data_IF_914399911080
#
_entry.id   IF_914399911080
#
_cell.length_a   1.000
_cell.length_b   1.000
_cell.length_c   1.000
_cell.angle_alpha   90.00
_cell.angle_beta   90.00
_cell.angle_gamma   90.00
#
_symmetry.space_group_name_H-M   'P 1'
#
loop_
_entity.id
_entity.type
_entity.pdbx_description
1 polymer ?
#
# COMPACT_ATOMS: atom_id res chain seq x y z
N UNK A 1 -7.85 -17.08 13.80
CA UNK A 1 -8.07 -17.67 12.50
C UNK A 1 -8.73 -19.21 12.95
N UNK A 2 -10.33 -19.68 12.28
CA UNK A 2 -10.85 -20.72 12.74
C UNK A 2 -10.49 -21.78 12.02
N UNK A 3 -8.89 -22.28 12.19
CA UNK A 3 -8.66 -23.64 10.82
C UNK A 3 -9.21 -24.70 11.04
N UNK A 4 -10.09 -24.95 12.18
CA UNK A 4 -10.80 -26.64 12.08
C UNK A 4 -12.57 -26.16 10.80
N UNK A 5 -12.77 -25.11 11.39
CA UNK A 5 -13.83 -24.46 10.24
C UNK A 5 -13.83 -24.55 8.69
N UNK A 6 -12.46 -24.29 8.05
CA UNK A 6 -11.75 -23.73 7.15
C UNK A 6 -11.52 -25.55 6.53
N UNK A 7 -10.61 -25.98 7.31
CA UNK A 7 -10.38 -27.21 7.09
C UNK A 7 -11.96 -28.42 6.57
N UNK A 8 -13.01 -28.18 7.60
CA UNK A 8 -14.19 -28.95 7.12
C UNK A 8 -14.48 -28.24 6.05
N UNK A 9 -14.95 -26.98 5.79
CA UNK A 9 -15.63 -26.66 4.09
C UNK A 9 -14.57 -26.39 3.18
N UNK A 10 -13.29 -26.74 3.22
CA UNK A 10 -12.34 -27.30 1.75
C UNK A 10 -12.86 -28.91 2.05
N UNK A 11 -12.92 -29.79 3.32
CA UNK A 11 -12.96 -30.97 2.84
C UNK A 11 -14.73 -30.91 2.04
N UNK A 12 -15.33 -30.37 2.57
CA UNK A 12 -16.83 -30.80 1.94
C UNK A 12 -16.63 -30.46 0.68
N UNK A 13 -15.84 -29.30 0.66
CA UNK A 13 -15.71 -28.34 -1.02
C UNK A 13 -14.63 -29.52 -2.23
N UNK A 14 -14.37 -30.64 -1.52
CA UNK A 14 -13.32 -31.39 -1.99
C UNK A 14 -13.81 -32.84 -1.80
N UNK A 15 -14.92 -32.88 -1.59
CA UNK A 15 -15.11 -34.52 -0.94
C UNK A 15 -14.21 -35.19 -0.18
N UNK A 16 -13.36 -35.00 0.15
CA UNK A 16 -12.63 -35.28 1.36
C UNK A 16 -13.00 -35.31 3.23
N UNK A 17 -11.78 -35.95 3.43
CA UNK A 17 -12.53 -35.93 4.77
C UNK A 17 -12.00 -34.52 5.97
N UNK A 18 -12.37 -33.90 6.94
CA UNK A 18 -11.91 -33.28 7.43
C UNK A 18 -10.44 -33.47 7.69
N UNK A 19 -10.39 -34.87 8.53
CA UNK A 19 -8.49 -35.45 8.79
C UNK A 19 -7.79 -35.17 7.93
N UNK A 20 -8.18 -35.20 5.88
CA UNK A 20 -7.79 -35.31 5.01
C UNK A 20 -6.94 -33.49 4.53
N UNK A 21 -7.32 -33.08 5.23
CA UNK A 21 -7.17 -31.56 4.99
C UNK A 21 -6.07 -30.76 5.87
N UNK A 22 -5.47 -30.15 5.85
CA UNK A 22 -4.37 -30.13 6.75
C UNK A 22 -3.79 -28.83 6.09
N UNK A 23 -4.20 -27.54 7.23
CA UNK A 23 -3.19 -26.44 7.33
C UNK A 23 -1.82 -26.03 7.66
N UNK A 24 -0.83 -25.98 6.37
CA UNK A 24 0.47 -26.16 6.30
C UNK A 24 1.06 -24.73 6.68
N UNK A 25 0.52 -24.13 5.85
CA UNK A 25 0.72 -22.30 6.29
C UNK A 25 -0.27 -21.45 6.13
N UNK A 26 -0.26 -20.46 7.15
CA UNK A 26 -1.11 -19.38 7.04
C UNK A 26 -0.07 -18.12 7.04
N UNK A 27 0.15 -17.29 5.45
CA UNK A 27 1.01 -16.19 5.52
C UNK A 27 0.75 -14.84 5.45
N UNK A 28 0.32 -14.08 6.17
CA UNK A 28 -0.30 -12.53 5.45
C UNK A 28 0.98 -12.11 4.84
N UNK A 29 0.10 -11.20 3.62
CA UNK A 29 0.50 -10.24 2.54
C UNK A 29 1.23 -9.45 2.71
N UNK A 30 2.64 -8.61 2.39
CA UNK A 30 3.48 -8.33 2.93
C UNK A 30 2.88 -6.49 2.37
N UNK A 31 2.27 -7.27 1.05
CA UNK A 31 1.72 -5.92 0.53
C UNK A 31 0.28 -5.73 0.77
N UNK A 32 -0.09 -6.08 1.46
CA UNK A 32 -1.87 -5.89 1.56
C UNK A 32 -2.56 -6.89 2.51
N UNK A 33 -2.18 -6.06 4.03
CA UNK A 33 -2.48 -6.29 5.13
C UNK A 33 -3.87 -7.40 5.49
N UNK A 34 -4.90 -7.09 4.81
CA UNK A 34 -5.87 -7.91 4.83
C UNK A 34 -6.03 -9.23 3.71
N UNK A 35 -5.25 -9.27 3.03
CA UNK A 35 -4.58 -10.95 2.72
C UNK A 35 -4.33 -11.65 3.15
N UNK A 36 -4.07 -13.18 3.34
CA UNK A 36 -3.72 -13.72 4.01
C UNK A 36 -3.64 -15.33 3.32
N UNK A 37 -2.37 -15.50 2.73
CA UNK A 37 -2.01 -16.75 2.05
C UNK A 37 -2.15 -17.86 2.70
N UNK A 38 -3.41 -19.24 2.28
CA UNK A 38 -3.35 -20.46 3.00
C UNK A 38 -2.71 -21.22 2.29
N UNK A 39 -2.15 -22.26 2.74
CA UNK A 39 -1.42 -23.47 1.82
C UNK A 39 -2.10 -24.90 2.47
N UNK A 40 -3.11 -25.04 1.84
CA UNK A 40 -3.38 -26.15 2.51
C UNK A 40 -2.87 -27.81 1.50
N UNK A 41 -2.64 -28.98 2.74
CA UNK A 41 -2.43 -29.71 2.16
C UNK A 41 -3.25 -31.44 2.13
N UNK A 42 -3.70 -31.58 0.89
CA UNK A 42 -4.64 -32.72 1.06
C UNK A 42 -3.78 -33.83 1.30
N UNK A 43 -4.36 -35.15 2.33
CA UNK A 43 -3.87 -36.09 2.77
C UNK A 43 -4.43 -37.40 1.62
N UNK A 44 -3.90 -38.37 1.23
CA UNK A 44 -4.56 -38.86 0.89
C UNK A 44 -4.83 -40.34 1.66
N UNK A 45 -6.01 -40.88 1.33
CA UNK A 45 -6.20 -42.28 2.28
C UNK A 45 -5.33 -43.43 2.19
N UNK A 46 -5.03 -43.99 0.83
CA UNK A 46 -3.51 -44.40 0.25
C UNK A 46 -2.12 -43.85 0.42
N UNK A 47 -1.94 -44.51 -0.92
CA UNK A 47 -0.47 -44.07 -1.35
C UNK A 47 -0.19 -42.50 -1.89
N UNK A 48 -1.63 -42.33 -2.83
CA UNK A 48 -1.59 -41.26 -3.43
C UNK A 48 -2.98 -40.82 -4.25
N UNK A 49 -3.82 -40.03 -4.24
CA UNK A 49 -4.89 -39.13 -5.35
C UNK A 49 -4.68 -40.01 -6.59
N UNK A 50 -5.69 -40.87 -6.93
CA UNK A 50 -5.61 -41.21 -8.14
C UNK A 50 -5.61 -40.26 -9.81
N UNK A 51 -5.08 -40.31 -10.88
CA UNK A 51 -5.08 -38.89 -11.34
C UNK A 51 -6.29 -37.95 -11.65
N UNK A 52 -7.33 -39.21 -11.75
CA UNK A 52 -8.87 -38.65 -12.27
C UNK A 52 -9.59 -37.38 -11.07
N UNK A 53 -9.03 -38.04 -9.81
CA UNK A 53 -9.16 -37.78 -8.25
C UNK A 53 -8.57 -36.27 -8.06
N UNK A 54 -7.14 -36.55 -8.46
CA UNK A 54 -6.55 -35.61 -8.26
C UNK A 54 -7.04 -33.94 -9.37
N UNK A 55 -6.83 -34.51 -10.50
CA UNK A 55 -8.11 -33.62 -11.70
C UNK A 55 -9.32 -33.31 -11.30
N UNK A 56 -9.72 -34.11 -10.46
CA UNK A 56 -11.41 -33.34 -10.16
C UNK A 56 -11.48 -32.51 -8.90
N UNK A 57 -10.83 -32.51 -7.99
CA UNK A 57 -10.01 -31.74 -6.59
C UNK A 57 -9.84 -30.22 -7.04
N UNK A 58 -8.47 -30.25 -8.76
CA UNK A 58 -8.15 -29.64 -8.78
C UNK A 58 -9.08 -28.66 -9.58
N UNK A 59 -9.70 -29.24 -10.75
CA UNK A 59 -11.07 -28.44 -11.52
C UNK A 59 -12.38 -27.94 -10.30
N UNK A 60 -12.29 -28.46 -9.27
CA UNK A 60 -13.23 -28.00 -8.18
C UNK A 60 -12.86 -26.93 -7.65
N UNK A 61 -11.26 -26.69 -7.33
CA UNK A 61 -10.87 -25.30 -6.82
C UNK A 61 -10.52 -23.87 -8.30
N UNK A 62 -10.59 -24.82 -9.00
CA UNK A 62 -9.88 -23.86 -10.09
C UNK A 62 -11.57 -22.83 -10.61
N UNK A 63 -12.76 -23.41 -10.25
CA UNK A 63 -14.03 -23.35 -11.14
C UNK A 63 -14.70 -22.91 -9.57
N UNK A 64 -14.21 -22.77 -8.83
CA UNK A 64 -14.38 -21.78 -7.45
C UNK A 64 -15.60 -23.13 -6.68
N UNK A 65 -15.80 -24.24 -6.89
CA UNK A 65 -17.32 -25.09 -6.72
C UNK A 65 -16.75 -25.67 -4.82
N UNK A 66 -15.61 -24.76 -3.91
CA UNK A 66 -15.19 -24.96 -2.56
C UNK A 66 -15.94 -23.85 -2.31
N UNK A 67 -17.17 -24.02 -1.83
CA UNK A 67 -17.59 -22.87 -0.79
C UNK A 67 -17.21 -23.05 0.67
N UNK A 68 -16.40 -22.12 0.33
CA UNK A 68 -15.75 -21.28 1.58
C UNK A 68 -16.74 -20.36 2.42
N UNK A 69 -16.89 -20.21 3.20
CA UNK A 69 -17.84 -18.94 3.88
C UNK A 69 -17.42 -17.45 3.82
N UNK A 70 -17.60 -16.89 3.10
CA UNK A 70 -16.99 -15.44 2.34
C UNK A 70 -17.28 -14.26 3.85
N UNK A 71 -18.34 -14.98 4.96
CA UNK A 71 -17.93 -13.72 5.82
C UNK A 71 -17.67 -14.02 6.81
N UNK A 72 -17.14 -15.62 7.02
CA UNK A 72 -15.82 -16.04 8.30
C UNK A 72 -14.68 -15.38 7.33
N UNK A 73 -14.29 -16.17 6.47
CA UNK A 73 -12.93 -16.46 5.40
C UNK A 73 -12.60 -15.37 4.39
N UNK A 74 -13.72 -14.42 4.25
CA UNK A 74 -14.02 -14.04 3.10
C UNK A 74 -13.78 -14.44 1.22
N UNK A 75 -13.07 -13.27 0.58
CA UNK A 75 -13.66 -13.91 -0.82
C UNK A 75 -11.77 -14.84 -0.85
N UNK A 76 -11.90 -15.47 -1.71
CA UNK A 76 -10.86 -16.52 -1.89
C UNK A 76 -10.85 -16.60 -3.24
N UNK A 77 -8.94 -16.81 -3.88
CA UNK A 77 -8.70 -16.79 -4.76
C UNK A 77 -7.90 -17.95 -5.16
N UNK A 78 -7.94 -19.28 -5.80
CA UNK A 78 -7.15 -20.00 -5.90
C UNK A 78 -5.66 -19.44 -6.64
N UNK A 79 -4.44 -19.35 -6.12
CA UNK A 79 -3.17 -19.18 -6.70
C UNK A 79 -2.67 -20.44 -7.48
N UNK A 80 -2.64 -20.93 -6.71
CA UNK A 80 -1.66 -22.30 -7.53
C UNK A 80 -2.29 -24.21 -7.29
N UNK A 81 -2.01 -25.14 -7.45
CA UNK A 81 -2.36 -25.82 -7.42
C UNK A 81 -1.64 -27.08 -7.99
N UNK A 82 -0.60 -27.90 -6.94
CA UNK A 82 0.32 -28.31 -7.32
C UNK A 82 0.32 -29.85 -6.83
N UNK A 83 -0.04 -30.81 -8.00
CA UNK A 83 -0.12 -32.35 -7.90
C UNK A 83 0.99 -33.24 -8.69
N UNK A 84 1.29 -34.28 -8.30
CA UNK A 84 2.62 -34.96 -9.63
C UNK A 84 1.58 -35.44 -10.65
N UNK A 85 2.38 -35.43 -11.78
CA UNK A 85 1.70 -36.08 -12.84
C UNK A 85 -0.29 -35.72 -13.11
N UNK A 86 0.10 -34.27 -12.93
CA UNK A 86 -1.25 -33.37 -12.98
C UNK A 86 -0.73 -32.39 -14.36
N UNK A 87 -1.49 -32.53 -15.34
CA UNK A 87 -0.87 -31.00 -16.44
C UNK A 87 -1.03 -29.95 -16.00
N UNK A 88 -0.69 -28.55 -16.59
CA UNK A 88 -0.42 -27.87 -16.53
C UNK A 88 -1.95 -26.70 -15.84
N UNK A 89 -1.96 -26.26 -15.28
CA UNK A 89 -3.13 -26.11 -14.85
C UNK A 89 -3.84 -24.96 -15.95
N UNK A 90 -5.41 -25.44 -15.49
CA UNK A 90 -6.28 -24.31 -16.47
C UNK A 90 -5.32 -22.83 -16.80
N UNK A 91 -5.23 -22.19 -18.23
CA UNK A 91 -4.49 -20.94 -18.29
C UNK A 91 -5.84 -20.00 -17.25
N UNK A 92 -5.49 -19.48 -16.19
CA UNK A 92 -6.02 -18.46 -15.43
C UNK A 92 -6.26 -17.09 -16.61
N UNK A 93 -6.65 -16.99 -16.38
CA UNK A 93 -6.70 -15.64 -17.68
C UNK A 93 -5.94 -14.56 -17.41
N UNK A 94 -4.50 -14.48 -17.70
CA UNK A 94 -3.47 -13.58 -17.50
C UNK A 94 -2.64 -13.92 -18.09
N UNK A 95 -2.22 -13.62 -19.33
CA UNK A 95 -1.46 -13.24 -20.49
C UNK A 95 -0.39 -13.64 -20.33
N UNK A 96 0.22 -14.52 -20.98
CA UNK A 96 1.32 -15.19 -21.83
C UNK A 96 2.52 -14.91 -20.98
N UNK A 97 3.06 -16.08 -21.05
CA UNK A 97 4.17 -16.72 -21.43
C UNK A 97 4.80 -18.34 -21.66
N UNK A 98 5.02 -18.25 -22.73
CA UNK A 98 5.50 -19.65 -23.05
C UNK A 98 6.54 -19.90 -22.40
N UNK A 99 7.20 -21.11 -21.82
CA UNK A 99 8.01 -21.46 -21.08
C UNK A 99 8.08 -23.19 -21.46
N UNK A 100 9.26 -23.85 -21.78
CA UNK A 100 9.35 -25.38 -22.16
C UNK A 100 9.40 -26.33 -20.78
N UNK A 101 8.52 -27.33 -21.03
CA UNK A 101 8.21 -28.77 -20.11
C UNK A 101 9.21 -29.26 -19.53
N UNK A 102 9.13 -28.60 -18.38
CA UNK A 102 10.71 -29.61 -17.21
C UNK A 102 10.36 -30.15 -16.34
N UNK A 103 10.55 -31.78 -16.31
CA UNK A 103 10.00 -32.42 -15.25
C UNK A 103 10.26 -32.47 -13.72
N UNK A 104 9.94 -32.76 -12.79
CA UNK A 104 9.91 -32.44 -11.49
C UNK A 104 11.25 -32.85 -11.09
N UNK A 105 11.63 -31.88 -10.01
CA UNK A 105 12.43 -31.79 -8.63
C UNK A 105 12.63 -29.94 -8.47
N UNK A 106 11.43 -29.82 -7.24
CA UNK A 106 11.78 -28.63 -6.14
C UNK A 106 12.54 -29.36 -5.46
N UNK A 107 13.91 -28.40 -5.43
CA UNK A 107 13.79 -27.43 -4.14
C UNK A 107 14.06 -26.33 -4.56
N UNK A 108 13.93 -25.10 -4.13
CA UNK A 108 14.56 -23.65 -3.90
C UNK A 108 15.38 -22.99 -4.75
N UNK A 109 14.67 -22.63 -6.01
CA UNK A 109 15.13 -21.44 -6.72
C UNK A 109 14.64 -20.41 -6.79
N UNK A 110 14.97 -19.14 -5.38
CA UNK A 110 14.43 -17.61 -5.96
C UNK A 110 14.95 -17.20 -7.16
N UNK A 111 13.70 -17.48 -7.70
CA UNK A 111 14.00 -16.51 -9.02
C UNK A 111 13.02 -15.35 -8.40
N UNK A 112 13.28 -14.49 -8.20
CA UNK A 112 12.91 -13.28 -8.16
C UNK A 112 12.75 -12.68 -9.43
N UNK A 113 11.24 -13.07 -9.95
CA UNK A 113 10.94 -12.10 -11.13
C UNK A 113 9.98 -11.27 -10.35
N UNK A 114 10.92 -9.75 -11.16
CA UNK A 114 10.28 -8.53 -10.43
C UNK A 114 9.04 -8.69 -11.43
N UNK A 115 7.94 -9.15 -11.10
CA UNK A 115 6.75 -8.78 -11.54
C UNK A 115 6.49 -7.07 -10.99
N UNK A 116 6.52 -6.42 -12.42
CA UNK A 116 6.22 -4.98 -12.71
C UNK A 116 5.86 -4.21 -11.31
N UNK A 117 6.68 -3.23 -10.98
CA UNK A 117 6.09 -1.98 -10.08
C UNK A 117 5.13 -1.43 -10.72
N UNK A 118 3.44 -1.58 -10.10
CA UNK A 118 2.29 -0.87 -10.18
C UNK A 118 2.56 0.66 -9.41
N UNK A 119 3.58 0.57 -8.24
CA UNK A 119 3.39 1.34 -7.20
C UNK A 119 4.70 2.47 -7.61
N UNK A 120 5.72 2.26 -8.24
CA UNK A 120 6.24 3.32 -8.53
C UNK A 120 5.92 4.69 -9.74
N UNK A 121 5.14 4.28 -10.31
CA UNK A 121 4.44 4.53 -11.13
C UNK A 121 3.39 6.06 -10.65
N UNK A 122 2.63 5.29 -9.56
CA UNK A 122 1.77 6.15 -8.48
C UNK A 122 2.93 7.19 -7.78
N UNK A 123 3.64 6.37 -7.20
CA UNK A 123 4.99 7.09 -6.70
C UNK A 123 5.37 8.54 -6.75
N UNK A 124 5.68 8.22 -8.21
CA UNK A 124 6.68 9.62 -8.54
C UNK A 124 5.65 10.46 -9.86
N UNK A 125 4.84 9.88 -9.92
CA UNK A 125 3.36 10.90 -10.12
C UNK A 125 3.00 11.11 -8.89
N UNK A 126 2.93 11.23 -7.47
CA UNK A 126 2.44 11.54 -6.27
C UNK A 126 3.77 12.88 -5.99
N UNK A 127 4.89 12.38 -5.67
CA UNK A 127 5.88 13.09 -6.20
C UNK A 127 6.13 14.60 -7.18
N UNK A 128 5.84 14.31 -7.83
CA UNK A 128 5.94 15.26 -9.63
C UNK A 128 4.61 16.08 -8.93
N UNK A 129 3.67 15.41 -8.29
CA UNK A 129 2.48 16.80 -8.05
C UNK A 129 2.47 17.29 -7.16
N UNK A 130 3.21 16.69 -6.16
CA UNK A 130 3.59 17.44 -4.61
C UNK A 130 4.23 18.38 -4.83
N UNK A 131 5.56 18.18 -5.33
CA UNK A 131 6.07 19.19 -6.07
C UNK A 131 6.39 21.02 -6.40
N UNK A 132 4.93 20.64 -7.39
CA UNK A 132 4.51 21.92 -7.38
C UNK A 132 3.88 22.89 -7.28
N UNK A 133 2.58 21.83 -6.36
CA UNK A 133 2.25 23.12 -5.35
C UNK A 133 2.80 23.46 -4.49
N UNK A 134 3.81 23.08 -3.78
CA UNK A 134 5.33 23.70 -3.07
C UNK A 134 5.93 24.27 -3.68
N UNK A 135 6.06 24.47 -4.61
CA UNK A 135 7.09 25.82 -5.18
C UNK A 135 6.55 26.99 -5.89
N UNK A 136 4.67 26.55 -6.47
CA UNK A 136 3.93 27.69 -6.48
C UNK A 136 3.72 28.64 -5.15
N UNK A 137 3.63 28.15 -3.88
CA UNK A 137 3.35 28.19 -2.86
C UNK A 137 4.50 28.98 -1.99
N UNK A 138 5.30 28.48 -2.41
CA UNK A 138 6.98 29.38 -1.87
C UNK A 138 7.40 30.46 -2.92
N UNK A 139 7.03 30.65 -4.09
CA UNK A 139 7.29 31.32 -5.31
C UNK A 139 5.89 32.93 -5.13
N UNK A 140 4.45 32.51 -4.65
CA UNK A 140 3.89 33.67 -3.98
C UNK A 140 4.23 33.86 -2.66
N UNK A 141 5.01 33.28 -1.58
CA UNK A 141 5.69 34.13 -0.09
C UNK A 141 6.71 34.80 -0.48
N UNK A 142 7.42 34.57 -1.66
CA UNK A 142 8.48 35.03 -1.70
C UNK A 142 7.83 36.63 -2.90
N UNK A 143 7.19 36.55 -3.47
CA UNK A 143 6.53 38.04 -3.91
C UNK A 143 5.96 38.56 -3.22
N UNK A 144 5.06 38.18 -2.09
CA UNK A 144 4.26 38.54 -0.95
C UNK A 144 5.32 39.58 0.16
N UNK A 145 6.27 38.76 0.30
CA UNK A 145 7.30 39.33 1.10
C UNK A 145 8.13 40.78 0.08
N UNK A 146 8.55 40.84 -0.91
CA UNK A 146 9.42 41.16 -1.63
C UNK A 146 8.13 42.34 -2.08
N UNK A 147 6.99 42.33 -2.36
CA UNK A 147 5.87 43.45 -2.33
C UNK A 147 5.95 44.08 -0.80
N UNK A 148 5.91 43.49 0.40
CA UNK A 148 5.75 44.13 1.34
C UNK A 148 7.00 44.34 2.23
N UNK A 149 8.39 44.26 1.53
CA UNK A 149 9.53 44.97 1.28
C UNK A 149 9.20 46.14 0.73
N UNK A 150 8.92 46.21 -0.54
CA UNK A 150 9.10 47.64 -1.49
C UNK A 150 8.22 48.45 -0.73
N UNK A 151 6.92 48.02 -0.61
CA UNK A 151 5.66 48.90 0.13
C UNK A 151 6.60 49.58 1.61
N UNK A 152 6.93 48.63 2.13
CA UNK A 152 8.06 49.72 3.73
C UNK A 152 8.83 49.99 3.64
N UNK A 153 9.34 50.03 2.21
CA UNK A 153 10.74 50.89 1.30
C UNK A 153 9.82 52.43 0.59
N UNK A 154 8.93 52.01 0.17
CA UNK A 154 8.13 53.28 -0.37
C UNK A 154 7.24 54.01 0.91
N UNK A 155 6.79 53.67 2.22
CA UNK A 155 6.40 53.87 3.25
C UNK A 155 7.49 54.83 4.05
N UNK A 156 8.77 53.77 4.28
CA UNK A 156 10.12 54.83 4.69
C UNK A 156 10.96 56.05 3.89
N UNK A 157 10.20 56.31 2.53
CA UNK A 157 10.26 57.70 1.79
C UNK A 157 9.09 58.41 1.66
N UNK A 158 8.46 58.22 3.02
CA UNK A 158 7.02 58.72 2.85
C UNK A 158 6.59 59.12 4.22
N UNK A 159 8.12 59.74 4.99
CA UNK A 159 7.58 60.58 6.04
C UNK A 159 7.37 62.15 5.81
N UNK A 160 6.92 62.86 5.66
CA UNK A 160 6.72 64.67 5.30
C UNK A 160 7.39 64.94 6.55
N UNK A 161 8.30 65.77 6.59
CA UNK A 161 8.68 66.42 8.17
C UNK A 161 7.90 67.30 8.08
N UNK A 162 6.76 67.20 9.23
CA UNK A 162 5.80 67.99 10.13
C UNK A 162 6.75 67.86 11.08
N UNK A 163 7.41 69.18 11.08
CA UNK A 163 7.75 69.85 12.89
C UNK A 163 6.76 70.52 13.48
N UNK A 164 6.66 70.27 14.73
CA UNK A 164 5.76 70.84 15.23
C UNK A 164 6.89 71.42 16.10
N UNK A 165 6.80 73.09 15.83
CA UNK A 165 7.15 74.04 16.28
C UNK A 165 7.18 73.98 18.32
N UNK A 166 8.28 73.98 18.15
CA UNK A 166 8.91 74.71 20.18
C UNK A 166 8.08 76.03 20.46
N UNK A 167 7.03 75.91 21.65
CA UNK A 167 6.60 76.80 22.05
C UNK A 167 6.06 76.06 23.69
N UNK A 168 6.72 76.88 24.72
CA UNK A 168 5.93 77.31 26.33
C UNK A 168 7.59 76.74 26.73
N UNK A 169 8.43 77.75 27.32
CA UNK A 169 8.20 78.65 28.70
C UNK A 169 8.24 78.32 29.75
N UNK A 170 8.99 78.35 30.36
CA UNK A 170 9.69 78.71 31.99
C UNK A 170 11.15 79.09 32.06
N UNK A 171 10.94 80.05 32.00
CA UNK A 171 11.45 81.36 33.14
C UNK A 171 12.02 81.31 33.90
N UNK A 172 13.71 82.28 33.60
CA UNK A 172 14.75 82.15 33.84
C UNK A 172 14.92 82.81 35.40
N UNK A 173 15.61 82.22 36.45
CA UNK A 173 16.59 82.79 36.85
C UNK A 173 16.52 84.37 37.61
N UNK A 174 16.65 84.47 39.07
CA UNK A 174 17.25 85.50 38.94
C UNK A 174 17.00 86.31 40.77
N UNK A 175 17.72 86.56 41.80
CA UNK A 175 18.90 86.43 42.11
C UNK A 175 18.81 87.34 43.87
N UNK A 176 20.06 86.99 44.06
CA UNK A 176 20.27 88.12 45.65
C UNK A 176 18.82 88.51 46.70
N UNK A 177 19.67 88.66 47.78
CA UNK A 177 19.98 89.12 49.42
C UNK A 177 19.27 90.63 49.85
N UNK A 178 19.38 90.79 51.10
CA UNK A 178 18.97 91.79 51.93
C UNK A 178 17.52 92.11 52.42
N UNK A 179 17.45 92.07 53.60
CA UNK A 179 17.52 92.62 54.87
C UNK A 179 17.38 92.40 56.19
#
# INVERSE_FOLDING_TARGET
MHTAELEVEVAAGTFLKQSQVKIMAAIPSVQDDQKTRVTFYLVPLREHFDRYTASLISDRFWNKKVQINSSVFGAYEVINITYPGLGPAPPAMSSLTSGPPGNGEYPITADVHHQKKKLDSWIIVVVAGSSLVLIMGCIALIILIVKLKRFKRFHEAGNPVITPSVKRRHGKIDSFCCR
#
